data_IF_144960941458
#
_entry.id   IF_144960941458
#
_cell.length_a   1.000
_cell.length_b   1.000
_cell.length_c   1.000
_cell.angle_alpha   90.00
_cell.angle_beta   90.00
_cell.angle_gamma   90.00
#
_symmetry.space_group_name_H-M   'P 1'
#
loop_
_entity.id
_entity.type
_entity.pdbx_description
1 polymer ?
#
# COMPACT_ATOMS: atom_id res chain seq x y z
N UNK A 1 1.40 10.08 13.24
CA UNK A 1 2.01 8.98 14.00
C UNK A 1 2.32 9.40 15.28
N UNK A 2 3.64 10.01 15.07
CA UNK A 2 4.11 10.21 16.06
C UNK A 2 3.70 11.15 17.29
N UNK A 3 3.04 11.96 17.07
CA UNK A 3 2.29 12.59 18.34
C UNK A 3 1.58 12.02 18.78
N UNK A 4 0.33 10.95 18.56
CA UNK A 4 -0.47 10.16 19.00
C UNK A 4 -0.02 9.00 20.05
N UNK A 5 1.15 8.31 19.09
CA UNK A 5 2.04 7.57 20.10
C UNK A 5 2.71 8.37 21.43
N UNK A 6 2.83 9.45 21.37
CA UNK A 6 3.78 10.23 22.51
C UNK A 6 2.43 10.43 23.33
N UNK A 7 1.80 10.86 23.14
CA UNK A 7 0.35 10.83 23.71
C UNK A 7 -0.42 9.48 24.84
N UNK A 8 -0.39 8.80 23.76
CA UNK A 8 -1.01 7.44 24.24
C UNK A 8 0.62 7.22 25.50
N UNK A 9 1.74 7.48 25.72
CA UNK A 9 2.79 7.06 26.20
C UNK A 9 2.56 7.59 27.77
N UNK A 10 2.01 9.14 27.54
CA UNK A 10 1.72 9.79 28.65
C UNK A 10 0.55 9.77 29.70
N UNK A 11 -0.26 8.67 28.72
CA UNK A 11 -1.48 8.30 29.21
C UNK A 11 -1.81 6.91 30.10
N UNK A 12 0.00 6.27 29.88
CA UNK A 12 0.05 5.12 30.24
C UNK A 12 -1.05 3.95 29.54
N UNK A 13 -1.44 4.13 28.36
CA UNK A 13 -2.29 3.44 27.50
C UNK A 13 -1.41 2.26 26.39
N UNK A 14 -0.14 2.55 26.81
CA UNK A 14 1.16 1.35 25.94
C UNK A 14 0.91 0.30 26.79
N UNK A 15 0.75 -0.75 25.78
CA UNK A 15 0.74 -2.18 26.40
C UNK A 15 1.94 -2.33 27.26
N UNK A 16 1.96 -3.53 28.36
CA UNK A 16 3.16 -3.35 28.86
C UNK A 16 3.86 -4.28 28.01
N UNK A 17 5.36 -4.75 28.00
CA UNK A 17 6.16 -5.67 27.20
C UNK A 17 6.27 -7.21 27.56
N UNK A 18 5.40 -7.50 26.68
CA UNK A 18 5.33 -9.17 26.59
C UNK A 18 6.08 -9.54 25.66
N UNK A 19 6.96 -8.76 25.10
CA UNK A 19 8.03 -9.52 24.03
C UNK A 19 8.90 -10.98 24.25
N UNK A 20 8.63 -11.55 23.93
CA UNK A 20 9.51 -13.17 23.93
C UNK A 20 11.24 -12.76 24.16
N UNK A 21 11.57 -12.68 24.98
CA UNK A 21 13.16 -12.52 25.03
C UNK A 21 14.34 -13.42 24.12
N UNK A 22 13.67 -14.13 23.58
CA UNK A 22 14.58 -14.61 22.13
C UNK A 22 13.76 -14.68 21.17
N UNK A 23 14.02 -12.73 20.58
CA UNK A 23 13.43 -12.41 19.24
C UNK A 23 14.77 -12.67 18.27
N UNK A 24 14.55 -13.14 17.16
CA UNK A 24 15.53 -13.29 16.62
C UNK A 24 15.91 -12.03 15.98
N UNK A 25 17.38 -11.38 15.68
CA UNK A 25 17.66 -10.09 15.00
C UNK A 25 17.39 -9.88 13.67
N UNK A 26 17.14 -11.39 12.83
CA UNK A 26 17.14 -11.65 11.49
C UNK A 26 15.99 -12.42 11.48
N UNK A 27 14.96 -12.13 10.70
CA UNK A 27 13.78 -13.05 10.37
C UNK A 27 14.02 -12.89 8.70
N UNK A 28 14.18 -14.46 8.33
CA UNK A 28 14.36 -15.18 6.73
C UNK A 28 12.54 -15.08 6.46
N UNK A 29 11.88 -14.18 5.62
CA UNK A 29 10.89 -14.44 5.19
C UNK A 29 10.73 -15.86 4.52
N UNK A 30 9.79 -17.03 4.68
CA UNK A 30 9.02 -18.06 4.30
C UNK A 30 8.56 -17.68 3.33
N UNK A 31 8.68 -18.67 1.82
CA UNK A 31 8.22 -17.90 0.57
C UNK A 31 6.95 -19.11 0.53
N UNK A 32 5.84 -18.95 0.58
CA UNK A 32 4.39 -19.66 0.13
C UNK A 32 4.01 -20.34 1.74
N UNK A 33 4.24 -19.19 2.68
CA UNK A 33 3.81 -20.17 3.98
C UNK A 33 2.00 -20.18 3.67
N UNK A 34 1.40 -19.84 3.41
CA UNK A 34 0.01 -20.00 3.07
C UNK A 34 -0.08 -21.02 2.08
N UNK A 35 0.53 -21.36 1.74
CA UNK A 35 0.31 -21.84 -0.34
C UNK A 35 -0.13 -21.15 -1.54
N UNK A 36 -0.22 -22.16 -2.63
CA UNK A 36 -0.97 -21.51 -3.13
C UNK A 36 -2.58 -21.97 -3.58
N UNK A 37 -3.37 -21.31 -3.80
CA UNK A 37 -4.60 -21.71 -3.95
C UNK A 37 -5.88 -20.75 -4.23
N UNK A 38 -6.80 -20.61 -5.48
CA UNK A 38 -7.81 -19.74 -6.09
C UNK A 38 -8.96 -20.11 -5.04
N UNK A 39 -9.60 -18.69 -4.15
CA UNK A 39 -10.57 -18.83 -3.73
C UNK A 39 -11.43 -17.86 -4.53
N UNK A 40 -12.57 -18.36 -5.39
CA UNK A 40 -13.38 -17.91 -6.19
C UNK A 40 -14.32 -16.84 -5.26
N UNK A 41 -14.30 -16.84 -4.04
CA UNK A 41 -15.19 -15.63 -3.36
C UNK A 41 -14.61 -14.94 -3.53
N UNK A 42 -13.14 -14.57 -3.28
CA UNK A 42 -12.61 -13.31 -3.10
C UNK A 42 -12.28 -12.64 -5.06
N UNK A 43 -12.87 -13.35 -5.72
CA UNK A 43 -12.54 -12.45 -7.04
C UNK A 43 -13.35 -10.85 -7.30
N UNK A 44 -14.38 -10.97 -6.46
CA UNK A 44 -15.54 -10.08 -6.83
C UNK A 44 -14.58 -8.83 -5.55
N UNK A 45 -14.67 -9.07 -4.73
CA UNK A 45 -13.89 -7.92 -3.64
C UNK A 45 -12.49 -7.62 -4.35
N UNK A 46 -11.72 -8.18 -4.61
CA UNK A 46 -10.23 -8.06 -5.58
C UNK A 46 -10.54 -7.43 -7.12
N UNK A 47 -11.52 -7.71 -7.61
CA UNK A 47 -11.98 -6.72 -9.00
C UNK A 47 -12.46 -5.09 -8.23
N UNK A 48 -13.07 -4.99 -7.14
CA UNK A 48 -13.44 -3.86 -6.60
C UNK A 48 -12.06 -3.41 -6.13
N UNK A 49 -10.99 -3.64 -5.22
CA UNK A 49 -10.18 -3.41 -5.18
C UNK A 49 -8.90 -2.89 -6.07
N UNK A 50 -9.00 -3.50 -7.07
CA UNK A 50 -7.87 -3.56 -8.22
C UNK A 50 -8.66 -2.17 -9.23
N UNK A 51 -10.18 -1.91 -9.10
CA UNK A 51 -11.15 -1.07 -9.67
C UNK A 51 -10.02 0.85 -8.47
N UNK A 52 -10.36 0.47 -7.57
CA UNK A 52 -10.46 1.96 -6.41
C UNK A 52 -8.91 1.98 -6.57
N UNK A 53 -7.97 1.15 -6.46
CA UNK A 53 -6.42 1.29 -6.36
C UNK A 53 -5.88 1.76 -7.99
N UNK A 54 -7.04 1.46 -8.81
CA UNK A 54 -6.50 1.97 -10.48
C UNK A 54 -6.83 3.71 -10.41
N UNK A 55 -7.96 3.79 -9.87
CA UNK A 55 -8.97 5.48 -10.12
C UNK A 55 -7.79 6.05 -9.14
N UNK A 56 -7.29 5.44 -8.00
CA UNK A 56 -5.72 6.44 -7.00
C UNK A 56 -5.03 6.65 -8.20
N UNK A 57 -4.39 5.24 -8.80
CA UNK A 57 -3.68 5.61 -9.46
C UNK A 57 -3.59 6.89 -10.72
N UNK A 58 -5.07 6.80 -11.11
CA UNK A 58 -4.76 7.91 -11.94
C UNK A 58 -4.78 9.02 -11.59
N UNK A 59 -5.88 9.81 -10.22
CA UNK A 59 -5.48 10.38 -9.33
C UNK A 59 -4.12 10.67 -8.88
N UNK A 60 -3.01 10.08 -8.40
CA UNK A 60 -1.55 10.45 -7.84
C UNK A 60 -0.98 10.40 -9.33
N UNK A 61 -1.00 10.37 -10.42
CA UNK A 61 -0.42 10.17 -11.09
C UNK A 61 -0.82 11.94 -12.11
N UNK A 62 -2.16 12.51 -11.68
CA UNK A 62 -2.34 13.50 -12.04
C UNK A 62 -2.05 15.07 -11.36
N UNK A 63 -2.13 14.47 -9.69
CA UNK A 63 -1.36 15.37 -8.76
C UNK A 63 -0.09 15.39 -8.88
N UNK A 64 0.61 14.53 -8.85
CA UNK A 64 2.46 14.45 -8.92
C UNK A 64 2.59 14.94 -10.34
N UNK A 65 1.64 15.15 -11.77
CA UNK A 65 2.00 15.80 -12.90
C UNK A 65 1.81 17.04 -12.78
N UNK A 66 0.57 17.63 -12.31
CA UNK A 66 0.65 19.08 -11.76
C UNK A 66 1.36 19.65 -10.71
N UNK A 67 1.93 19.03 -9.86
CA UNK A 67 2.80 20.10 -8.85
C UNK A 67 4.45 19.46 -9.32
N UNK A 68 4.38 18.73 -10.54
CA UNK A 68 5.86 18.72 -11.32
C UNK A 68 6.09 19.28 -12.43
N UNK A 69 5.20 20.31 -12.75
CA UNK A 69 4.97 21.25 -14.19
C UNK A 69 4.86 20.23 -15.39
N UNK A 70 4.28 18.97 -14.99
CA UNK A 70 4.32 18.10 -16.55
C UNK A 70 3.11 18.24 -16.98
N UNK A 71 3.00 18.03 -18.40
CA UNK A 71 1.78 17.58 -18.90
C UNK A 71 1.00 16.87 -18.32
N UNK A 72 -0.80 17.43 -17.99
CA UNK A 72 -1.74 16.47 -17.49
C UNK A 72 -2.51 16.39 -18.70
N UNK A 73 -2.45 16.16 -19.80
CA UNK A 73 -3.08 15.48 -21.33
C UNK A 73 -1.75 15.36 -22.47
N UNK A 74 -2.50 14.75 -23.49
CA UNK A 74 -1.74 14.63 -24.59
C UNK A 74 -0.97 13.23 -24.12
N UNK A 75 0.13 12.57 -25.06
CA UNK A 75 0.53 11.32 -25.42
C UNK A 75 1.31 11.11 -24.12
N UNK A 76 2.13 11.92 -23.98
CA UNK A 76 2.73 11.83 -22.80
C UNK A 76 2.72 11.11 -21.35
N UNK A 77 1.52 12.13 -20.90
CA UNK A 77 0.20 11.74 -19.61
C UNK A 77 -0.24 10.62 -20.28
N UNK A 78 -0.68 10.06 -20.90
CA UNK A 78 -1.36 8.61 -21.21
C UNK A 78 -0.64 7.89 -21.45
N UNK A 79 1.12 7.86 -21.61
CA UNK A 79 1.94 7.05 -21.49
C UNK A 79 2.71 6.92 -20.14
N UNK A 80 2.31 7.72 -19.48
CA UNK A 80 2.23 7.79 -17.65
C UNK A 80 1.51 7.16 -16.90
N UNK A 81 0.05 7.34 -17.55
CA UNK A 81 -1.00 6.70 -16.96
C UNK A 81 -1.32 5.62 -17.39
N UNK A 82 -0.95 5.10 -18.49
CA UNK A 82 -1.49 3.83 -18.83
C UNK A 82 0.16 2.54 -18.28
N UNK A 83 1.12 3.32 -18.04
CA UNK A 83 2.08 2.51 -17.06
C UNK A 83 2.20 2.24 -15.83
N UNK A 84 1.90 3.39 -15.15
CA UNK A 84 1.62 3.53 -13.79
C UNK A 84 0.42 2.22 -13.47
N UNK A 85 -0.85 2.60 -14.43
CA UNK A 85 -1.91 1.24 -13.66
C UNK A 85 -1.60 0.25 -14.34
N UNK A 86 -0.84 -0.30 -14.94
CA UNK A 86 -0.26 -1.52 -15.41
C UNK A 86 0.78 -1.90 -14.46
N UNK A 87 1.35 -0.68 -13.80
CA UNK A 87 2.40 -1.55 -12.60
C UNK A 87 1.71 -1.59 -11.35
N UNK A 88 0.83 -0.71 -11.17
CA UNK A 88 -0.10 -1.07 -10.04
C UNK A 88 -0.89 -2.18 -9.87
N UNK A 89 -0.98 -2.58 -11.12
CA UNK A 89 -1.95 -3.92 -11.60
C UNK A 89 -1.18 -5.50 -11.17
#
# INVERSE_FOLDING_TARGET
>A
MAAGYLAAWFLDMLPANTAPTNSSLITVPTPLYYGLGIDWSLLLPLMLVFMITSLETIGDITATSDVSEQPVSGPLYMKRLKGGVLANA
#
